data_IF_893535764465
#
_entry.id   IF_893535764465
#
_cell.length_a   1.000
_cell.length_b   1.000
_cell.length_c   1.000
_cell.angle_alpha   90.00
_cell.angle_beta   90.00
_cell.angle_gamma   90.00
#
_symmetry.space_group_name_H-M   'P 1'
#
loop_
_entity.id
_entity.type
_entity.pdbx_description
1 polymer ?
#
# COMPACT_ATOMS: atom_id res chain seq x y z
N UNK A 1 -5.23 30.46 -21.22
CA UNK A 1 -5.62 30.20 -20.41
C UNK A 1 -5.51 29.12 -19.52
N UNK A 2 -5.75 29.69 -18.30
CA UNK A 2 -5.03 29.00 -16.76
C UNK A 2 -5.33 27.18 -16.84
N UNK A 3 -4.35 26.22 -17.39
CA UNK A 3 -4.27 24.83 -17.87
C UNK A 3 -4.87 24.29 -16.07
N UNK A 4 -6.38 24.16 -15.54
CA UNK A 4 -6.27 23.51 -14.69
C UNK A 4 -5.84 22.27 -14.19
N UNK A 5 -4.92 22.04 -13.33
CA UNK A 5 -4.22 20.48 -12.93
C UNK A 5 -5.35 19.83 -12.69
N UNK A 6 -5.78 20.41 -12.60
CA UNK A 6 -7.77 19.14 -12.20
C UNK A 6 -7.79 18.43 -13.68
N UNK A 7 -7.29 18.71 -14.82
CA UNK A 7 -7.89 18.44 -15.98
C UNK A 7 -6.48 17.88 -16.74
N UNK A 8 -5.49 17.68 -16.02
CA UNK A 8 -4.29 17.20 -16.26
C UNK A 8 -3.88 15.69 -16.08
N UNK A 9 -3.41 14.89 -16.58
CA UNK A 9 -3.60 13.57 -16.34
C UNK A 9 -2.40 12.80 -15.45
N UNK A 10 -2.58 12.12 -15.02
CA UNK A 10 -1.83 10.98 -13.99
C UNK A 10 0.05 11.19 -14.56
N UNK A 11 0.15 10.69 -15.76
CA UNK A 11 1.00 10.66 -16.76
C UNK A 11 2.12 12.37 -17.30
N UNK A 12 1.36 12.66 -16.83
CA UNK A 12 1.97 14.52 -17.64
C UNK A 12 2.15 15.70 -16.24
N UNK A 13 1.52 15.17 -14.66
CA UNK A 13 1.60 15.42 -13.37
C UNK A 13 2.81 14.49 -12.92
N UNK A 14 3.19 13.21 -13.46
CA UNK A 14 4.30 12.83 -13.25
C UNK A 14 5.45 13.18 -14.04
N UNK A 15 5.44 14.25 -14.69
CA UNK A 15 6.55 14.78 -15.19
C UNK A 15 6.74 16.04 -15.02
N UNK A 16 5.86 16.84 -13.87
CA UNK A 16 6.01 17.81 -13.11
C UNK A 16 7.20 18.76 -12.55
N UNK A 17 7.55 19.64 -12.48
CA UNK A 17 9.35 20.37 -12.04
C UNK A 17 8.75 20.37 -9.95
N UNK A 18 7.68 20.13 -9.87
CA UNK A 18 7.32 20.32 -8.23
C UNK A 18 7.43 18.75 -8.13
N UNK A 19 7.05 17.50 -8.64
CA UNK A 19 6.16 16.61 -8.50
C UNK A 19 7.72 15.66 -7.75
N UNK A 20 7.82 15.47 -6.38
CA UNK A 20 8.81 14.48 -5.33
C UNK A 20 8.89 13.29 -6.45
N UNK A 21 10.05 12.23 -5.99
CA UNK A 21 10.45 10.94 -6.52
C UNK A 21 8.91 9.62 -6.46
N UNK A 22 8.86 9.95 -5.16
CA UNK A 22 7.83 8.88 -5.03
C UNK A 22 6.03 9.44 -5.50
N UNK A 23 6.15 10.75 -5.27
CA UNK A 23 5.10 11.16 -5.99
C UNK A 23 5.04 10.91 -7.69
N UNK A 24 6.16 11.09 -8.29
CA UNK A 24 6.16 10.71 -10.18
C UNK A 24 6.15 9.23 -9.88
N UNK A 25 6.88 8.64 -8.90
CA UNK A 25 6.52 7.21 -9.44
C UNK A 25 5.12 6.99 -9.33
N UNK A 26 4.11 6.95 -8.51
CA UNK A 26 2.96 6.69 -7.74
C UNK A 26 2.12 7.05 -8.96
N UNK A 27 2.10 8.29 -9.33
CA UNK A 27 1.56 8.31 -10.82
C UNK A 27 1.68 8.19 -11.93
N UNK A 28 2.60 7.62 -12.65
CA UNK A 28 3.11 6.70 -13.28
C UNK A 28 2.17 5.35 -12.78
N UNK A 29 2.70 4.45 -12.07
CA UNK A 29 2.03 3.21 -11.08
C UNK A 29 0.41 3.43 -11.69
N UNK A 30 -0.07 4.47 -11.02
CA UNK A 30 -1.55 5.00 -11.33
C UNK A 30 -2.14 4.94 -12.84
N UNK A 31 -1.33 5.38 -13.97
CA UNK A 31 -1.58 5.36 -15.17
C UNK A 31 -1.89 3.76 -15.76
N UNK A 32 -0.36 3.60 -15.50
CA UNK A 32 -0.31 2.00 -15.87
C UNK A 32 -0.93 0.81 -15.56
N UNK A 33 -1.45 0.69 -14.46
CA UNK A 33 -2.12 0.06 -13.51
C UNK A 33 -3.53 0.34 -13.54
N UNK A 34 -4.20 1.57 -14.31
CA UNK A 34 -5.24 2.07 -14.40
C UNK A 34 -6.03 2.31 -13.35
N UNK A 35 -5.41 2.59 -12.16
CA UNK A 35 -6.21 2.58 -10.36
C UNK A 35 -5.51 3.52 -10.07
N UNK A 36 -6.85 4.29 -9.18
CA UNK A 36 -6.40 5.32 -8.31
C UNK A 36 -7.37 4.79 -7.18
N UNK A 37 -7.06 3.39 -7.09
CA UNK A 37 -7.61 3.16 -5.98
C UNK A 37 -6.80 2.46 -4.34
N UNK A 38 -6.87 3.39 -2.96
CA UNK A 38 -5.98 3.34 -1.94
C UNK A 38 -6.94 1.80 -1.06
N UNK A 39 -6.42 1.06 -0.82
CA UNK A 39 -7.16 0.08 0.09
C UNK A 39 -6.87 0.59 1.72
N UNK A 40 -8.04 0.88 2.66
CA UNK A 40 -7.67 0.79 4.04
C UNK A 40 -7.76 -0.83 4.77
N UNK A 41 -6.72 -1.09 4.78
CA UNK A 41 -6.41 -2.85 5.25
C UNK A 41 -6.92 -2.42 6.72
N UNK A 42 -8.06 -2.49 7.19
CA UNK A 42 -8.43 -2.17 8.76
C UNK A 42 -8.54 -3.63 9.73
N UNK A 43 -7.25 -4.68 9.52
CA UNK A 43 -8.05 -5.84 10.03
C UNK A 43 -6.58 -6.18 11.19
N UNK A 44 -6.97 -6.65 12.06
CA UNK A 44 -6.36 -7.04 13.52
C UNK A 44 -5.27 -8.06 13.51
N UNK A 45 -4.96 -8.75 12.46
CA UNK A 45 -4.07 -9.88 12.02
C UNK A 45 -3.17 -9.95 11.08
N UNK A 46 -1.81 -10.07 11.40
CA UNK A 46 -0.97 -10.14 10.03
C UNK A 46 -1.29 -10.92 9.18
N UNK A 47 -1.57 -11.80 9.04
CA UNK A 47 -2.11 -13.04 8.26
C UNK A 47 -3.21 -12.49 7.30
N UNK A 48 -4.74 -11.89 7.75
CA UNK A 48 -5.33 -10.88 7.49
C UNK A 48 -5.18 -10.00 6.65
N UNK A 49 -4.24 -8.98 7.36
CA UNK A 49 -3.47 -8.24 6.25
C UNK A 49 -2.49 -8.61 4.89
N UNK A 50 -1.84 -9.62 5.21
CA UNK A 50 -1.08 -9.93 4.01
C UNK A 50 -1.79 -10.68 2.68
N UNK A 51 -3.22 -11.49 3.34
CA UNK A 51 -4.38 -12.35 2.72
C UNK A 51 -5.04 -10.92 1.64
N UNK A 52 -5.31 -9.90 2.58
CA UNK A 52 -5.72 -8.69 1.86
C UNK A 52 -4.84 -8.24 0.66
N UNK A 53 -3.77 -7.84 0.96
CA UNK A 53 -2.59 -7.43 0.05
C UNK A 53 -2.54 -8.41 -1.13
N UNK A 54 -2.45 -9.57 -0.45
CA UNK A 54 -2.37 -10.62 -1.96
C UNK A 54 -3.63 -10.62 -2.98
N UNK A 55 -5.19 -10.77 -2.35
CA UNK A 55 -6.22 -10.74 -2.97
C UNK A 55 -6.22 -9.53 -3.82
N UNK A 56 -5.94 -8.16 -3.09
CA UNK A 56 -6.58 -6.86 -3.81
C UNK A 56 -4.99 -6.47 -4.75
N UNK A 57 -3.86 -6.87 -4.03
CA UNK A 57 -3.16 -5.55 -4.78
C UNK A 57 -2.70 -5.67 -6.40
N UNK A 58 -3.45 -6.57 -7.31
CA UNK A 58 -3.39 -5.95 -8.56
C UNK A 58 -4.39 -4.63 -8.64
N UNK A 59 -5.55 -4.78 -8.06
CA UNK A 59 -6.15 -3.69 -8.63
C UNK A 59 -6.38 -2.31 -7.49
N UNK A 60 -5.20 -2.46 -6.88
CA UNK A 60 -4.83 -0.72 -5.96
C UNK A 60 -3.35 -0.05 -6.54
N UNK A 61 -3.56 1.07 -6.45
CA UNK A 61 -1.97 1.61 -6.21
C UNK A 61 -1.74 1.78 -4.92
N UNK A 62 -2.14 2.12 -3.67
CA UNK A 62 -1.58 1.99 -2.56
C UNK A 62 -2.20 1.26 -1.34
N UNK A 63 -1.59 1.17 -0.55
CA UNK A 63 -1.94 0.00 0.67
C UNK A 63 -1.86 0.92 1.76
N UNK A 64 -3.03 0.72 2.16
CA UNK A 64 -3.10 1.98 3.66
C UNK A 64 -3.58 0.77 4.98
N UNK A 65 -2.25 1.22 5.87
CA UNK A 65 -2.00 0.14 7.23
C UNK A 65 -2.64 1.04 8.31
N UNK A 66 -3.26 0.61 9.30
CA UNK A 66 -2.91 1.12 10.51
C UNK A 66 -2.00 -0.09 11.24
N UNK A 67 -0.91 -0.02 11.63
CA UNK A 67 0.04 -1.14 12.65
C UNK A 67 -0.10 -1.65 13.25
N UNK A 68 -0.80 -0.24 14.19
CA UNK A 68 -1.05 -0.06 15.48
C UNK A 68 -2.09 -1.06 16.10
N UNK A 69 -2.94 -1.27 14.92
CA UNK A 69 -4.32 -2.13 15.51
C UNK A 69 -4.21 -3.42 15.43
N UNK A 70 -2.98 -3.76 14.44
CA UNK A 70 -2.45 -5.41 14.28
C UNK A 70 -2.27 -6.17 15.34
N UNK A 71 -3.10 -7.19 16.18
CA UNK A 71 -1.99 -7.48 17.35
C UNK A 71 -0.44 -8.29 17.42
N UNK A 72 -0.43 -8.94 16.34
CA UNK A 72 0.82 -9.83 16.02
C UNK A 72 1.98 -9.21 15.27
N UNK A 73 1.80 -7.43 15.47
CA UNK A 73 2.88 -6.48 14.41
C UNK A 73 4.16 -6.86 14.90
N UNK A 74 5.06 -7.64 13.73
CA UNK A 74 6.63 -7.81 13.90
C UNK A 74 7.39 -7.13 12.49
N UNK A 75 9.12 -6.84 12.69
CA UNK A 75 9.92 -6.81 11.48
C UNK A 75 9.19 -7.84 10.47
N UNK A 76 8.68 -8.96 10.39
CA UNK A 76 8.30 -10.32 9.64
C UNK A 76 7.48 -9.66 9.16
N UNK A 77 6.18 -9.59 9.64
CA UNK A 77 4.91 -8.89 8.87
C UNK A 77 4.94 -7.55 8.15
N UNK A 78 6.20 -6.65 8.46
CA UNK A 78 6.49 -5.25 7.50
C UNK A 78 7.25 -6.20 6.16
N UNK A 79 8.23 -6.81 6.68
CA UNK A 79 8.84 -7.78 5.14
C UNK A 79 8.30 -8.58 4.11
N UNK A 80 7.35 -9.16 4.93
CA UNK A 80 6.19 -9.42 3.62
C UNK A 80 5.33 -9.23 3.17
N UNK A 81 4.81 -8.02 3.82
CA UNK A 81 3.80 -6.80 3.08
C UNK A 81 5.22 -5.91 1.98
N UNK A 82 5.96 -5.71 2.31
CA UNK A 82 7.28 -5.09 1.39
C UNK A 82 7.35 -5.86 -0.16
N UNK A 83 7.30 -7.35 0.45
CA UNK A 83 7.26 -8.10 -0.62
C UNK A 83 5.99 -8.27 -1.75
N UNK A 84 4.70 -8.45 -1.13
CA UNK A 84 3.71 -8.23 -1.76
C UNK A 84 3.81 -7.23 -2.38
N UNK A 85 4.05 -6.09 -1.88
CA UNK A 85 3.56 -4.65 -2.69
C UNK A 85 4.89 -4.09 -3.88
N UNK A 86 5.77 -5.16 -3.79
CA UNK A 86 6.72 -5.36 -5.24
C UNK A 86 6.50 -5.98 -5.98
N UNK A 87 5.96 -7.23 -5.66
CA UNK A 87 5.18 -8.70 -6.62
C UNK A 87 3.80 -7.70 -7.36
N UNK A 88 3.07 -6.98 -6.32
CA UNK A 88 1.75 -6.97 -7.02
C UNK A 88 1.95 -5.34 -7.57
N UNK A 89 2.85 -4.67 -7.18
CA UNK A 89 2.94 -2.74 -7.61
C UNK A 89 2.25 -1.92 -6.83
N UNK A 90 2.23 -1.74 -6.03
CA UNK A 90 1.73 -0.86 -5.34
C UNK A 90 2.22 -0.27 -3.93
N UNK A 91 2.18 1.36 -3.50
CA UNK A 91 3.02 1.62 -2.21
C UNK A 91 2.42 1.60 -0.59
N UNK A 92 3.29 1.50 -0.40
CA UNK A 92 2.58 1.24 1.24
C UNK A 92 2.29 2.61 1.91
N UNK A 93 1.20 2.84 2.67
CA UNK A 93 1.07 4.39 3.20
C UNK A 93 0.38 3.63 4.87
N UNK A 94 1.78 4.17 5.93
CA UNK A 94 0.90 4.15 7.20
C UNK A 94 0.32 5.11 7.75
N UNK A 95 -1.30 4.85 7.98
CA UNK A 95 -2.66 5.85 8.13
C UNK A 95 -1.96 6.44 9.84
N UNK A 96 -0.92 6.87 10.17
CA UNK A 96 -0.12 6.74 11.78
C UNK A 96 -0.59 8.13 12.11
N UNK A 97 -1.43 9.07 11.71
CA UNK A 97 -1.63 10.70 11.81
C UNK A 97 -0.94 10.96 12.75
N UNK A 98 -0.03 11.46 12.76
CA UNK A 98 1.24 12.48 13.69
C UNK A 98 0.72 13.44 14.11
N UNK A 99 1.03 13.56 15.50
CA UNK A 99 0.28 14.97 15.85
C UNK A 99 0.77 15.22 17.27
N UNK A 100 1.99 15.25 17.44
CA UNK A 100 2.78 15.98 18.48
C UNK A 100 4.29 16.30 17.90
N UNK A 101 4.81 17.24 18.99
CA UNK A 101 6.11 17.71 19.02
C UNK A 101 7.02 16.88 18.31
N UNK A 102 8.09 18.04 17.61
CA UNK A 102 9.27 17.73 16.77
C UNK A 102 9.82 16.12 17.38
N UNK A 103 10.30 16.35 18.59
CA UNK A 103 11.12 15.14 19.27
C UNK A 103 10.23 13.86 19.04
N UNK A 104 9.36 13.62 19.55
CA UNK A 104 8.85 12.99 19.53
C UNK A 104 7.89 12.14 18.59
N UNK A 105 7.59 12.91 17.71
CA UNK A 105 7.39 12.00 16.19
C UNK A 105 8.42 11.69 15.72
N UNK A 106 9.95 11.97 15.81
CA UNK A 106 10.78 11.45 15.42
C UNK A 106 10.83 9.96 16.22
N UNK A 107 10.96 9.87 16.86
CA UNK A 107 11.04 8.57 17.79
C UNK A 107 10.14 7.66 17.60
N UNK A 108 8.42 8.24 17.37
CA UNK A 108 7.76 7.85 16.77
C UNK A 108 7.76 6.64 15.90
N UNK A 109 8.27 7.71 14.87
CA UNK A 109 8.68 7.14 13.30
C UNK A 109 9.69 6.38 12.84
N UNK A 110 10.92 6.77 13.37
CA UNK A 110 11.43 5.73 13.56
C UNK A 110 12.04 4.31 14.49
N UNK A 111 11.45 5.03 16.01
CA UNK A 111 11.99 3.61 16.64
C UNK A 111 10.73 3.23 16.96
N UNK A 112 10.60 2.52 18.22
CA UNK A 112 9.81 1.60 19.08
C UNK A 112 9.75 0.38 17.75
N UNK A 113 8.30 -0.48 18.58
CA UNK A 113 7.51 -1.77 17.58
C UNK A 113 7.47 -1.62 16.58
N UNK A 114 7.01 -0.14 15.67
CA UNK A 114 6.75 -0.16 14.58
C UNK A 114 7.87 0.37 13.82
N UNK A 115 8.75 0.87 13.51
CA UNK A 115 9.83 1.56 13.26
C UNK A 115 9.61 1.77 11.45
N UNK A 116 8.12 2.82 11.60
CA UNK A 116 7.21 3.00 10.20
C UNK A 116 8.61 3.58 9.25
N UNK A 117 9.41 4.25 9.93
CA UNK A 117 10.11 5.09 8.75
C UNK A 117 10.88 4.13 7.48
N UNK A 118 10.88 3.12 8.52
CA UNK A 118 11.81 1.34 7.41
C UNK A 118 11.02 0.78 6.64
N UNK A 119 9.78 1.13 6.05
CA UNK A 119 8.83 0.07 5.55
C UNK A 119 7.87 0.79 5.33
N UNK A 120 7.31 1.96 5.73
CA UNK A 120 6.22 2.80 4.97
C UNK A 120 6.73 3.60 3.61
N UNK A 121 6.09 4.01 2.58
CA UNK A 121 6.56 4.93 1.70
C UNK A 121 6.08 6.04 2.31
N UNK A 122 4.76 6.19 2.58
CA UNK A 122 3.72 7.15 2.68
C UNK A 122 3.73 7.13 4.21
N UNK A 123 3.51 8.40 4.95
CA UNK A 123 3.05 8.64 6.33
C UNK A 123 1.77 9.34 6.25
N UNK A 124 1.31 10.15 6.91
CA UNK A 124 0.60 10.86 7.58
C UNK A 124 0.83 12.20 8.87
N UNK A 125 0.58 13.09 8.57
CA UNK A 125 0.69 14.24 9.84
C UNK A 125 -0.54 15.34 10.21
N UNK A 126 -0.85 15.42 11.47
CA UNK A 126 -1.86 16.62 11.51
C UNK A 126 -0.86 18.07 12.02
N UNK A 127 -1.12 19.47 11.29
CA UNK A 127 -0.86 20.73 11.31
C UNK A 127 -0.64 21.41 12.61
N UNK A 128 -1.78 20.70 13.49
CA UNK A 128 -2.51 20.80 14.60
C UNK A 128 -0.81 21.35 15.83
N UNK A 129 0.02 20.82 15.81
CA UNK A 129 1.33 20.93 16.76
C UNK A 129 2.21 22.07 16.19
N UNK A 130 2.01 22.91 15.15
CA UNK A 130 2.44 23.53 14.08
C UNK A 130 3.61 23.30 13.22
N UNK A 131 4.26 23.99 11.98
CA UNK A 131 5.22 23.35 11.04
C UNK A 131 6.49 22.66 11.30
N UNK A 132 6.82 22.70 12.58
CA UNK A 132 7.67 22.36 13.01
C UNK A 132 8.13 20.30 12.61
N UNK A 133 6.80 19.78 12.65
CA UNK A 133 6.35 18.24 12.89
C UNK A 133 6.71 18.16 11.37
N UNK A 134 6.51 18.93 10.54
CA UNK A 134 6.58 18.29 9.20
C UNK A 134 8.51 18.15 8.87
N UNK A 135 9.32 19.64 8.93
CA UNK A 135 10.18 19.55 9.59
C UNK A 135 11.36 18.07 10.44
N UNK A 136 10.47 17.99 11.49
CA UNK A 136 11.04 16.74 12.32
C UNK A 136 10.98 15.24 12.14
N UNK A 137 9.77 15.18 11.24
CA UNK A 137 9.34 13.99 10.40
C UNK A 137 10.38 13.91 9.26
N UNK A 138 10.69 15.01 8.33
CA UNK A 138 11.67 14.96 7.18
C UNK A 138 13.23 14.51 7.50
N UNK A 139 13.54 15.22 8.52
CA UNK A 139 14.73 14.71 9.27
C UNK A 139 14.76 13.07 9.51
N UNK A 140 13.59 12.72 10.30
CA UNK A 140 13.51 11.23 10.63
C UNK A 140 13.80 10.69 9.35
N UNK A 141 13.07 10.78 8.58
CA UNK A 141 12.88 10.29 7.21
C UNK A 141 14.51 10.24 6.46
N UNK A 142 15.24 11.20 6.48
CA UNK A 142 16.23 11.14 6.07
C UNK A 142 17.41 10.23 6.63
N UNK A 143 17.58 10.59 8.23
CA UNK A 143 18.72 9.78 8.80
C UNK A 143 17.95 7.99 8.56
N UNK A 144 16.80 7.58 8.12
CA UNK A 144 16.38 6.22 7.84
C UNK A 144 16.99 6.06 6.96
N UNK A 145 16.66 7.02 5.85
CA UNK A 145 17.40 6.62 4.79
C UNK A 145 18.63 6.47 4.24
N UNK A 146 19.87 7.37 5.10
CA UNK A 146 21.33 7.48 5.11
C UNK A 146 21.22 6.06 5.95
N UNK A 147 21.12 5.55 7.38
CA UNK A 147 21.32 4.45 7.72
C UNK A 147 20.52 2.91 7.07
N UNK A 148 19.80 2.70 6.29
CA UNK A 148 18.95 1.91 5.19
C UNK A 148 20.77 2.13 4.36
N UNK A 149 20.87 3.22 3.35
CA UNK A 149 21.75 3.19 2.40
C UNK A 149 23.59 2.76 3.30
N UNK A 150 23.72 2.43 4.19
CA UNK A 150 24.88 2.55 4.86
C UNK A 150 24.67 0.85 5.47
N UNK A 151 23.64 0.24 5.29
CA UNK A 151 23.76 -0.63 6.00
C UNK A 151 23.15 -1.99 5.16
N UNK A 152 23.98 -3.27 5.67
CA UNK A 152 23.88 -4.61 4.78
C UNK A 152 23.06 -5.10 5.08
N UNK A 153 21.65 -5.27 4.04
CA UNK A 153 20.62 -6.00 4.29
C UNK A 153 20.92 -7.27 2.88
N UNK A 154 19.90 -8.25 4.28
CA UNK A 154 20.04 -9.36 3.49
C UNK A 154 18.73 -9.81 3.22
N UNK A 155 18.34 -9.62 2.03
CA UNK A 155 17.13 -10.80 1.78
C UNK A 155 17.00 -11.95 1.34
N UNK A 156 16.85 -12.87 1.91
CA UNK A 156 16.49 -14.66 2.52
C UNK A 156 15.20 -14.88 1.45
N UNK A 157 15.32 -15.48 0.27
CA UNK A 157 13.77 -15.62 -0.20
C UNK A 157 14.18 -17.42 -0.50
N UNK A 158 12.64 -17.93 -0.54
CA UNK A 158 12.85 -19.45 -1.37
C UNK A 158 11.44 -19.19 -1.85
N UNK A 159 11.99 -19.56 -2.63
CA UNK A 159 10.87 -19.79 -3.92
C UNK A 159 10.22 -21.21 -3.45
N UNK A 160 8.28 -20.99 -3.17
CA UNK A 160 7.78 -22.46 -3.59
C UNK A 160 7.67 -22.84 -4.63
N UNK A 161 8.06 -24.28 -4.55
CA UNK A 161 8.36 -25.51 -5.42
C UNK A 161 7.26 -24.57 -6.38
N UNK A 162 7.56 -24.68 -8.24
CA UNK A 162 6.24 -24.86 -8.68
C UNK A 162 5.55 -25.83 -8.90
N UNK A 163 3.99 -26.17 -8.55
CA UNK A 163 3.07 -27.05 -8.95
C UNK A 163 2.94 -27.17 -10.43
N UNK A 164 3.42 -28.34 -11.08
CA UNK A 164 3.36 -28.57 -12.50
C UNK A 164 2.51 -28.25 -12.89
N UNK A 165 2.11 -27.82 -14.06
CA UNK A 165 0.16 -28.37 -14.60
C UNK A 165 0.11 -30.06 -14.80
N UNK A 166 0.85 -30.54 -15.01
CA UNK A 166 0.76 -32.26 -15.27
C UNK A 166 1.00 -33.69 -14.50
N UNK A 167 0.66 -33.57 -13.15
CA UNK A 167 0.45 -34.77 -12.43
C UNK A 167 -0.77 -34.93 -12.30
N UNK A 168 -1.64 -35.70 -12.72
CA UNK A 168 -2.89 -36.39 -12.34
C UNK A 168 -3.10 -36.72 -11.27
N UNK A 169 -3.99 -36.44 -11.01
CA UNK A 169 -4.39 -36.88 -8.96
C UNK A 169 -4.96 -38.31 -9.13
N UNK A 170 -4.21 -39.34 -8.58
CA UNK A 170 -4.41 -40.08 -8.34
C UNK A 170 -5.25 -40.17 -6.76
N UNK A 171 -6.12 -39.89 -7.15
CA UNK A 171 -7.24 -39.72 -5.91
C UNK A 171 -7.80 -41.59 -5.39
N UNK A 172 -7.10 -42.45 -4.62
CA UNK A 172 -7.37 -43.41 -4.57
C UNK A 172 -7.76 -42.93 -3.07
N UNK A 173 -8.70 -43.55 -2.57
CA UNK A 173 -10.00 -44.22 -1.71
C UNK A 173 -9.44 -44.06 -0.28
N UNK A 174 -9.97 -43.06 0.60
CA UNK A 174 -9.89 -42.81 2.12
C UNK A 174 -11.15 -42.39 2.70
N UNK A 175 -12.32 -43.75 2.10
CA UNK A 175 -13.59 -43.97 2.90
C UNK A 175 -13.01 -45.22 4.62
N UNK A 176 -13.60 -44.37 5.56
CA UNK A 176 -14.40 -45.35 6.25
C UNK A 176 -12.99 -46.27 7.04
N UNK A 177 -12.90 -45.51 8.39
CA UNK A 177 -13.19 -46.14 9.90
C UNK A 177 -13.06 -45.05 10.81
N UNK A 178 -14.20 -45.06 11.01
CA UNK A 178 -14.51 -43.89 12.85
C UNK A 178 -14.32 -44.84 13.23
N UNK A 179 -13.59 -43.78 14.51
CA UNK A 179 -14.32 -44.20 16.04
C UNK A 179 -13.52 -45.38 16.70
N UNK A 180 -12.87 -45.56 17.82
CA UNK A 180 -12.65 -46.18 18.93
C UNK A 180 -11.31 -46.07 19.57
N UNK A 181 -11.86 -45.42 21.02
CA UNK A 181 -11.00 -46.00 22.10
C UNK A 181 -10.16 -45.11 22.42
N UNK A 182 -10.34 -43.78 22.55
CA UNK A 182 -9.54 -43.69 24.13
C UNK A 182 -9.74 -44.11 25.02
N UNK A 183 -8.17 -44.26 25.60
CA UNK A 183 -7.83 -45.76 27.05
C UNK A 183 -6.73 -45.02 27.67
N UNK A 184 -6.96 -44.05 29.16
CA UNK A 184 -5.89 -43.61 30.34
C UNK A 184 -4.86 -44.83 30.55
N UNK A 185 -4.05 -44.27 31.28
CA UNK A 185 -2.94 -45.39 31.21
C UNK A 185 -3.02 -46.47 32.43
N UNK A 186 -3.02 -47.33 32.40
CA UNK A 186 -2.85 -48.17 33.49
C UNK A 186 -1.42 -49.09 33.79
N UNK A 187 -0.50 -49.03 34.59
CA UNK A 187 0.56 -49.60 34.83
C UNK A 187 0.78 -51.20 34.97
N UNK A 188 1.62 -52.12 35.17
CA UNK A 188 2.31 -53.18 35.91
C UNK A 188 3.46 -53.14 34.50
N UNK A 189 4.56 -53.59 34.74
CA UNK A 189 5.15 -54.15 35.89
C UNK A 189 5.81 -55.62 34.90
N UNK A 190 7.24 -55.11 34.95
CA UNK A 190 8.57 -56.04 34.89
C UNK A 190 8.62 -57.14 33.61
N UNK A 191 10.19 -57.52 33.27
CA UNK A 191 11.00 -58.11 33.07
C UNK A 191 10.50 -58.82 31.61
N UNK A 192 11.02 -58.62 30.66
CA UNK A 192 12.31 -59.84 29.79
C UNK A 192 12.78 -58.97 28.52
N UNK A 193 14.46 -59.12 28.17
CA UNK A 193 14.80 -58.46 27.36
C UNK A 193 14.44 -59.14 25.84
N UNK A 194 14.09 -58.30 24.85
CA UNK A 194 14.08 -58.46 23.68
C UNK A 194 15.19 -57.58 23.10
N UNK A 195 16.18 -57.59 22.41
CA UNK A 195 17.17 -57.24 21.63
C UNK A 195 16.16 -56.52 20.13
N UNK A 196 16.24 -55.31 20.05
CA UNK A 196 15.24 -54.73 19.34
C UNK A 196 16.67 -54.60 18.32
N UNK A 197 16.55 -54.92 16.96
CA UNK A 197 17.92 -54.17 15.78
C UNK A 197 17.27 -52.90 15.50
N UNK A 198 17.84 -52.24 15.41
CA UNK A 198 17.98 -50.38 14.89
C UNK A 198 18.04 -50.97 13.46
N UNK A 199 17.18 -50.68 12.91
CA UNK A 199 16.48 -50.67 11.35
C UNK A 199 17.02 -49.40 10.59
N UNK A 200 18.22 -48.94 9.76
CA UNK A 200 18.62 -47.60 9.85
C UNK A 200 17.22 -47.14 9.00
N UNK A 201 17.42 -45.58 9.42
CA UNK A 201 16.21 -44.81 8.34
C UNK A 201 16.77 -44.44 7.90
N UNK A 202 16.23 -45.02 6.60
CA UNK A 202 16.35 -43.81 5.37
C UNK A 202 15.90 -42.65 4.77
N UNK A 203 17.10 -41.74 5.44
CA UNK A 203 16.59 -40.09 5.68
C UNK A 203 17.02 -39.87 4.62
N UNK A 204 16.38 -39.44 3.93
CA UNK A 204 16.44 -38.60 2.39
C UNK A 204 16.50 -37.75 2.73
N UNK A 205 18.15 -37.35 2.41
CA UNK A 205 18.25 -35.79 2.77
C UNK A 205 18.14 -34.86 2.12
N UNK A 206 17.23 -33.83 2.56
CA UNK A 206 17.12 -32.73 1.78
C UNK A 206 18.01 -31.78 1.48
N UNK A 207 18.31 -31.87 0.37
CA UNK A 207 19.10 -30.99 -0.31
C UNK A 207 18.47 -29.57 -0.64
N UNK A 208 18.84 -28.69 0.61
CA UNK A 208 18.28 -26.99 0.17
C UNK A 208 19.55 -26.61 -0.49
N UNK A 209 19.57 -25.97 -1.98
CA UNK A 209 20.11 -25.37 -2.60
C UNK A 209 19.71 -24.29 -2.23
N UNK A 210 21.18 -23.45 -1.30
CA UNK A 210 21.42 -21.92 -1.06
C UNK A 210 21.65 -21.29 -2.08
N UNK A 211 20.86 -20.56 -2.74
CA UNK A 211 21.83 -19.61 -3.97
C UNK A 211 21.50 -18.38 -3.10
N UNK A 212 23.29 -18.17 -2.62
CA UNK A 212 23.56 -16.92 -2.01
C UNK A 212 23.61 -15.98 -2.93
N UNK A 213 22.53 -14.74 -3.52
CA UNK A 213 22.77 -14.01 -4.62
C UNK A 213 23.40 -12.94 -3.70
N UNK A 214 24.66 -12.41 -3.73
CA UNK A 214 25.44 -11.32 -3.21
C UNK A 214 25.12 -10.44 -4.44
N UNK A 215 24.16 -9.20 -4.13
CA UNK A 215 23.99 -8.49 -4.78
C UNK A 215 25.08 -7.48 -4.08
N UNK A 216 26.39 -6.60 -4.72
CA UNK A 216 27.08 -5.50 -4.46
C UNK A 216 26.63 -4.17 -5.34
N UNK A 217 25.21 -3.62 -4.78
CA UNK A 217 25.02 -2.20 -5.52
C UNK A 217 25.93 -1.43 -5.06
N UNK A 218 27.11 -1.26 -5.72
CA UNK A 218 27.92 0.72 -5.73
C UNK A 218 27.70 0.50 -7.23
N UNK A 219 26.73 1.36 -7.21
CA UNK A 219 26.65 2.62 -8.33
C UNK A 219 26.10 4.06 -7.67
N UNK A 220 26.50 5.04 -7.56
CA UNK A 220 26.49 6.05 -7.76
C UNK A 220 25.43 6.49 -8.99
N UNK A 221 24.24 6.91 -9.08
CA UNK A 221 23.41 8.32 -10.47
C UNK A 221 22.48 6.67 -10.67
N UNK A 222 21.14 7.25 -10.04
CA UNK A 222 19.76 6.88 -10.67
C UNK A 222 19.79 6.72 -12.17
N UNK A 223 18.95 5.83 -12.45
CA UNK A 223 19.43 5.57 -14.32
C UNK A 223 18.21 6.85 -14.46
N UNK A 224 18.55 7.84 -15.65
CA UNK A 224 17.66 9.23 -16.06
C UNK A 224 17.28 9.00 -17.40
N UNK A 225 15.96 9.10 -17.85
CA UNK A 225 15.28 8.94 -18.44
C UNK A 225 15.75 9.17 -19.76
N UNK A 226 15.38 8.69 -21.07
CA UNK A 226 15.80 8.61 -22.29
C UNK A 226 15.50 9.81 -22.54
N UNK A 227 15.36 11.10 -23.24
CA UNK A 227 14.64 12.18 -24.13
C UNK A 227 14.25 11.80 -25.11
N UNK A 228 14.27 11.02 -25.75
CA UNK A 228 14.11 10.77 -27.32
C UNK A 228 12.50 9.71 -27.52
N UNK A 229 11.63 9.43 -26.49
CA UNK A 229 11.16 8.58 -26.38
C UNK A 229 9.68 9.46 -26.92
N UNK A 230 8.76 9.07 -27.85
CA UNK A 230 7.76 9.32 -27.98
C UNK A 230 6.66 8.40 -28.67
N UNK A 231 5.57 8.06 -27.59
CA UNK A 231 5.08 7.42 -27.14
C UNK A 231 4.20 6.88 -28.36
N UNK A 232 3.91 7.85 -29.17
CA UNK A 232 2.60 7.68 -30.34
C UNK A 232 2.41 6.47 -31.39
N UNK A 233 3.95 6.00 -31.78
CA UNK A 233 4.17 4.76 -32.57
C UNK A 233 3.72 3.75 -31.98
N UNK A 234 4.03 3.48 -30.55
CA UNK A 234 3.88 1.68 -30.56
C UNK A 234 2.50 1.16 -29.85
N UNK A 235 1.63 0.59 -30.85
CA UNK A 235 0.75 -0.18 -30.26
C UNK A 235 0.90 -1.32 -29.35
N UNK A 236 0.23 -1.36 -28.05
CA UNK A 236 0.01 -1.93 -27.38
C UNK A 236 1.35 -3.12 -26.72
N UNK A 237 1.91 -1.97 -25.84
CA UNK A 237 2.90 -2.32 -25.06
C UNK A 237 1.96 -3.19 -23.71
N UNK A 238 2.58 -4.54 -23.03
CA UNK A 238 1.62 -5.38 -22.41
C UNK A 238 2.12 -4.12 -21.35
N UNK A 239 0.83 -3.59 -20.06
CA UNK A 239 0.95 -3.57 -18.44
C UNK A 239 2.10 -4.17 -17.66
N UNK A 240 2.47 -5.15 -18.21
CA UNK A 240 3.91 -5.77 -17.56
C UNK A 240 4.96 -5.72 -17.76
N UNK A 241 5.57 -5.01 -19.03
CA UNK A 241 6.18 -4.84 -19.74
C UNK A 241 6.68 -3.48 -19.70
N UNK A 242 5.51 -2.37 -18.98
CA UNK A 242 5.76 -1.05 -18.51
C UNK A 242 6.10 -1.02 -17.23
N UNK A 243 5.67 -1.95 -16.14
CA UNK A 243 5.79 -1.92 -14.74
C UNK A 243 7.02 -2.64 -14.69
N UNK A 244 7.68 -3.35 -15.39
CA UNK A 244 8.99 -3.71 -14.97
C UNK A 244 9.67 -2.82 -15.45
N UNK A 245 9.79 -1.53 -16.52
CA UNK A 245 10.14 -0.50 -16.80
C UNK A 245 9.90 0.38 -15.42
N UNK A 246 9.14 0.48 -15.45
CA UNK A 246 8.74 1.48 -13.74
C UNK A 246 9.77 1.04 -12.68
N UNK A 247 10.16 -0.39 -12.86
CA UNK A 247 11.14 -0.05 -11.69
C UNK A 247 10.43 -0.91 -10.36
N UNK A 248 11.57 -0.86 -9.34
CA UNK A 248 11.10 -0.78 -7.85
C UNK A 248 10.37 0.59 -7.50
N UNK A 249 9.67 0.47 -6.38
CA UNK A 249 9.55 1.73 -5.77
C UNK A 249 10.89 2.49 -5.25
N UNK A 250 11.15 3.81 -5.18
CA UNK A 250 12.31 4.51 -4.37
C UNK A 250 12.00 4.30 -3.37
N UNK A 251 13.68 4.13 -2.45
CA UNK A 251 13.61 3.49 -1.15
C UNK A 251 13.64 5.44 -0.62
N UNK A 252 12.50 6.27 -0.60
CA UNK A 252 12.50 7.67 0.06
C UNK A 252 11.23 7.62 0.90
N UNK A 253 10.88 8.79 1.37
CA UNK A 253 9.39 8.52 2.56
C UNK A 253 8.97 10.22 2.15
N UNK A 254 7.73 9.87 1.99
CA UNK A 254 6.78 11.44 1.51
C UNK A 254 5.60 11.78 2.70
N UNK A 255 5.19 12.34 3.29
CA UNK A 255 4.47 13.10 4.00
C UNK A 255 3.02 13.44 2.96
N UNK A 256 1.72 12.84 3.53
CA UNK A 256 0.32 13.55 3.64
C UNK A 256 0.64 14.30 4.63
N UNK A 257 -0.15 15.96 4.59
CA UNK A 257 -0.93 16.61 5.21
C UNK A 257 -2.75 16.22 5.30
N UNK A 258 -2.61 15.96 6.78
CA UNK A 258 -4.36 16.14 6.99
C UNK A 258 -5.37 17.70 6.93
N UNK A 259 -5.76 17.89 5.82
CA UNK A 259 -6.15 19.12 5.62
C UNK A 259 -7.94 18.79 5.81
N UNK A 260 -8.26 18.06 5.71
CA UNK A 260 -9.63 17.53 5.76
C UNK A 260 -10.13 16.47 6.05
N UNK A 261 -10.86 15.96 6.84
CA UNK A 261 -11.80 14.64 7.30
C UNK A 261 -13.14 14.43 6.89
N UNK A 262 -13.26 12.94 6.70
CA UNK A 262 -14.83 12.78 6.14
C UNK A 262 -15.26 12.50 7.78
N UNK A 263 -15.21 12.84 8.83
CA UNK A 263 -15.68 12.78 10.27
C UNK A 263 -16.92 13.65 9.86
N UNK A 264 -17.86 13.91 10.86
CA UNK A 264 -19.09 14.71 10.81
C UNK A 264 -18.41 15.73 11.96
N UNK A 265 -18.24 16.70 11.45
CA UNK A 265 -17.87 17.75 12.77
C UNK A 265 -16.34 18.04 12.57
N UNK A 266 -15.50 17.58 11.97
CA UNK A 266 -14.47 18.03 12.03
C UNK A 266 -14.24 19.56 12.39
N UNK A 267 -12.80 19.74 12.90
CA UNK A 267 -12.43 21.30 13.59
C UNK A 267 -11.30 21.89 12.24
N UNK A 268 -11.41 21.33 10.94
CA UNK A 268 -10.37 21.65 10.04
C UNK A 268 -11.07 22.91 9.27
N UNK A 269 -11.08 23.85 9.99
CA UNK A 269 -11.61 25.14 8.92
C UNK A 269 -10.85 25.52 8.01
N UNK A 270 -11.49 26.40 6.87
CA UNK A 270 -10.99 27.14 5.43
C UNK A 270 -9.94 27.63 6.34
N UNK A 271 -9.26 28.45 7.70
CA UNK A 271 -8.23 29.17 8.14
C UNK A 271 -7.34 28.10 8.43
N UNK A 272 -7.44 26.37 8.78
CA UNK A 272 -6.56 25.53 8.98
C UNK A 272 -6.21 24.94 7.89
N UNK A 273 -7.03 24.90 6.81
CA UNK A 273 -6.77 24.35 5.17
C UNK A 273 -5.92 25.30 4.80
N UNK A 274 -5.53 26.40 4.55
CA UNK A 274 -4.64 27.76 4.59
C UNK A 274 -3.43 27.48 4.76
N UNK A 275 -3.84 27.15 5.82
CA UNK A 275 -2.48 27.19 6.82
C UNK A 275 -1.93 25.64 6.22
N UNK A 276 -2.93 24.21 6.36
CA UNK A 276 -1.94 23.46 5.84
C UNK A 276 -1.53 23.55 4.26
N UNK A 277 -2.24 23.86 3.76
CA UNK A 277 -1.43 24.44 2.44
C UNK A 277 -0.52 25.13 2.16
N UNK A 278 -0.11 25.98 2.93
CA UNK A 278 0.95 27.17 3.35
C UNK A 278 2.35 26.13 3.36
N UNK A 279 1.85 25.45 4.51
CA UNK A 279 3.24 24.36 4.95
C UNK A 279 3.47 23.57 3.98
N UNK A 280 3.08 22.70 3.22
CA UNK A 280 3.02 22.35 2.32
C UNK A 280 3.68 22.40 0.91
N UNK A 281 3.24 23.77 0.78
CA UNK A 281 4.47 24.48 -0.17
C UNK A 281 5.74 25.06 0.15
N UNK A 282 5.44 25.27 1.74
CA UNK A 282 7.28 25.21 1.97
C UNK A 282 8.14 23.84 2.26
N UNK A 283 7.38 23.07 2.18
CA UNK A 283 8.04 21.36 2.22
C UNK A 283 7.74 20.76 1.07
N UNK A 284 7.89 21.45 -0.06
CA UNK A 284 7.51 20.36 -1.62
C UNK A 284 8.35 18.97 -1.61
N UNK A 285 9.48 19.04 -1.55
CA UNK A 285 10.71 18.06 -0.93
C UNK A 285 10.34 16.94 -0.64
N UNK A 286 9.25 16.75 0.73
CA UNK A 286 8.99 16.03 1.53
C UNK A 286 7.22 15.56 1.79
N UNK A 287 7.07 16.77 1.64
CA UNK A 287 5.24 16.73 1.18
C UNK A 287 4.60 16.62 0.06
N UNK A 288 3.42 15.33 -0.31
CA UNK A 288 3.60 14.81 -2.02
C UNK A 288 2.18 15.29 -1.85
N UNK A 289 1.42 15.56 -0.58
CA UNK A 289 0.07 16.27 -0.71
C UNK A 289 -0.78 15.80 0.35
N UNK A 290 -2.48 15.51 0.27
CA UNK A 290 -3.06 15.86 1.27
C UNK A 290 -4.27 14.04 1.52
N UNK A 291 -4.27 14.25 2.78
CA UNK A 291 -5.69 13.63 3.11
C UNK A 291 -6.77 14.99 3.37
N UNK A 292 -7.60 14.44 2.36
CA UNK A 292 -8.67 15.55 2.35
C UNK A 292 -10.09 15.25 1.48
N UNK A 293 -11.68 16.30 1.66
CA UNK A 293 -12.50 15.75 0.92
C UNK A 293 -12.62 16.42 -0.48
N UNK A 294 -11.58 17.31 -1.09
CA UNK A 294 -11.33 17.78 -2.10
C UNK A 294 -10.09 18.47 -2.24
N UNK A 295 -9.71 18.32 -4.18
CA UNK A 295 -8.54 19.06 -4.47
C UNK A 295 -8.19 20.83 -3.54
N UNK A 296 -7.05 20.89 -3.21
CA UNK A 296 -6.50 21.78 -2.25
C UNK A 296 -5.63 22.78 -3.70
N UNK A 297 -5.10 22.45 -4.79
CA UNK A 297 -4.56 22.71 -5.67
C UNK A 297 -4.75 23.75 -5.79
N UNK A 298 -4.27 25.49 -5.62
CA UNK A 298 -4.63 26.45 -6.66
C UNK A 298 -3.84 27.43 -6.99
N UNK A 299 -2.89 27.09 -6.67
CA UNK A 299 -1.78 27.73 -7.61
C UNK A 299 -1.21 26.86 -8.48
N UNK A 300 -0.64 27.81 -9.68
CA UNK A 300 -0.21 26.86 -11.15
C UNK A 300 0.95 25.98 -11.02
N UNK A 301 1.54 26.49 -9.66
CA UNK A 301 2.82 25.52 -9.75
C UNK A 301 2.71 24.36 -8.30
N UNK A 302 1.03 24.38 -7.97
CA UNK A 302 0.89 23.38 -7.42
C UNK A 302 0.49 22.04 -7.73
N UNK A 303 1.29 20.84 -7.30
CA UNK A 303 0.90 19.17 -8.39
C UNK A 303 0.90 18.48 -6.37
N UNK A 304 0.26 18.89 -6.25
CA UNK A 304 -0.09 17.63 -4.47
C UNK A 304 -1.68 16.54 -4.90
N UNK A 305 -0.57 15.79 -4.46
CA UNK A 305 -1.86 14.29 -4.84
C UNK A 305 -2.77 14.69 -3.79
N UNK A 306 -3.83 14.48 -3.79
CA UNK A 306 -5.17 14.69 -2.92
C UNK A 306 -5.86 12.93 -2.72
N UNK A 307 -5.84 12.36 -1.47
CA UNK A 307 -6.40 10.83 -1.29
C UNK A 307 -7.59 11.36 -0.17
N UNK A 308 -8.10 10.47 -0.67
CA UNK A 308 -9.54 10.70 0.08
C UNK A 308 -10.58 9.99 0.94
N UNK A 309 -10.51 9.85 2.32
CA UNK A 309 -11.28 8.86 2.93
C UNK A 309 -13.14 9.34 2.76
N UNK A 310 -13.55 8.43 2.83
CA UNK A 310 -15.22 7.64 3.06
C UNK A 310 -15.69 7.85 1.75
N UNK A 311 -15.09 6.79 0.67
CA UNK A 311 -15.78 6.89 -0.26
C UNK A 311 -16.02 5.61 -0.22
N UNK A 312 -17.61 5.11 -0.84
CA UNK A 312 -18.31 3.73 -0.67
C UNK A 312 -19.01 4.00 -1.95
N UNK A 313 -19.16 2.34 -2.41
CA UNK A 313 -20.39 2.32 -3.50
C UNK A 313 -21.56 2.04 -3.18
N UNK A 314 -22.39 2.61 -2.81
CA UNK A 314 -24.02 2.17 -2.80
C UNK A 314 -24.27 0.40 -3.01
N UNK A 315 -24.95 -0.32 -2.26
CA UNK A 315 -24.96 -1.67 -2.35
C UNK A 315 -25.79 -2.29 -3.20
N UNK A 316 -25.77 -2.87 -4.22
CA UNK A 316 -26.48 -3.33 -5.53
C UNK A 316 -27.83 -3.00 -5.19
N UNK A 317 -28.84 -2.06 -5.94
CA UNK A 317 -30.40 -2.12 -5.41
C UNK A 317 -30.75 -1.17 -4.38
N UNK A 318 -29.14 -0.23 -4.32
CA UNK A 318 -29.68 1.11 -3.28
C UNK A 318 -28.91 2.24 -3.39
N UNK A 319 -28.78 2.34 -4.86
CA UNK A 319 -28.28 3.56 -5.35
C UNK A 319 -29.24 5.05 -5.34
N UNK A 320 -28.49 5.92 -4.66
CA UNK A 320 -28.91 7.45 -4.12
C UNK A 320 -29.47 7.06 -2.56
N UNK A 321 -28.97 6.03 -1.81
CA UNK A 321 -29.56 6.12 0.04
C UNK A 321 -28.14 6.92 0.14
N UNK A 322 -28.34 7.55 1.73
CA UNK A 322 -27.19 8.33 2.28
C UNK A 322 -26.51 7.09 2.84
N UNK A 323 -25.27 6.92 2.64
CA UNK A 323 -24.16 6.35 3.35
C UNK A 323 -23.24 6.83 4.12
N UNK A 324 -23.63 5.82 5.42
CA UNK A 324 -22.90 6.56 6.60
C UNK A 324 -22.80 5.30 7.41
N UNK A 325 -21.77 5.73 9.09
CA UNK A 325 -21.68 4.38 10.01
C UNK A 325 -22.13 5.58 11.05
N UNK A 326 -22.86 4.35 12.12
CA UNK A 326 -22.82 4.98 13.04
C UNK A 326 -22.07 5.99 14.22
N UNK A 327 -21.06 6.05 13.72
CA UNK A 327 -19.82 6.71 14.33
C UNK A 327 -19.24 7.69 14.00
N UNK A 328 -20.01 8.39 12.64
CA UNK A 328 -20.00 9.89 12.51
C UNK A 328 -19.19 9.85 11.25
N UNK A 329 -19.14 8.33 10.20
CA UNK A 329 -18.13 8.64 8.70
C UNK A 329 -19.47 8.76 7.53
N UNK A 330 -18.94 9.54 7.38
CA UNK A 330 -20.03 9.85 6.17
C UNK A 330 -19.06 9.43 4.65
N UNK A 331 -20.04 9.23 3.78
CA UNK A 331 -19.55 8.28 2.75
C UNK A 331 -19.71 9.12 1.65
N UNK A 332 -18.97 9.21 0.15
CA UNK A 332 -19.28 9.58 -0.94
C UNK A 332 -18.87 8.81 -2.03
N UNK A 333 -19.66 9.09 -3.05
CA UNK A 333 -19.38 7.89 -4.59
C UNK A 333 -18.18 8.30 -5.19
N UNK A 334 -17.27 7.43 -5.74
CA UNK A 334 -16.26 7.39 -6.48
C UNK A 334 -15.97 8.83 -7.68
N UNK A 335 -17.50 8.71 -7.89
CA UNK A 335 -17.41 9.63 -9.04
C UNK A 335 -17.46 11.56 -8.82
N UNK A 336 -18.33 11.37 -7.41
CA UNK A 336 -18.35 12.88 -6.28
C UNK A 336 -16.93 13.19 -6.06
N UNK A 337 -16.25 12.28 -5.92
CA UNK A 337 -14.53 12.42 -4.88
C UNK A 337 -13.69 12.81 -6.56
N UNK A 338 -13.81 11.79 -7.15
CA UNK A 338 -12.50 12.11 -8.33
C UNK A 338 -13.15 13.14 -9.58
N UNK A 339 -14.36 13.17 -9.78
CA UNK A 339 -14.76 14.33 -10.67
C UNK A 339 -15.02 15.41 -10.04
N UNK A 340 -15.92 15.56 -9.30
CA UNK A 340 -16.68 16.95 -8.78
C UNK A 340 -15.58 17.84 -7.97
N UNK A 341 -14.81 16.82 -6.91
CA UNK A 341 -13.90 17.34 -5.73
C UNK A 341 -12.43 17.10 -6.32
N UNK A 342 -11.96 16.59 -7.20
CA UNK A 342 -11.01 16.65 -8.22
C UNK A 342 -10.12 16.05 -7.15
N UNK A 343 -10.19 14.85 -6.19
CA UNK A 343 -9.38 14.22 -5.58
C UNK A 343 -8.31 13.38 -7.13
N UNK A 344 -7.60 13.19 -6.37
CA UNK A 344 -6.37 11.88 -7.15
C UNK A 344 -6.78 10.39 -6.81
N UNK A 345 -7.05 10.09 -5.70
CA UNK A 345 -6.70 8.86 -4.96
C UNK A 345 -8.12 8.68 -3.88
N UNK A 346 -9.01 8.03 -4.45
CA UNK A 346 -9.97 6.65 -3.25
C UNK A 346 -9.66 6.18 -2.24
N UNK A 347 -9.92 6.32 -0.73
CA UNK A 347 -9.58 5.47 0.43
C UNK A 347 -10.27 4.86 0.79
N UNK A 348 -10.72 3.14 0.54
CA UNK A 348 -11.72 2.37 0.86
C UNK A 348 -11.48 1.29 1.65
N UNK A 349 -12.28 1.40 2.85
CA UNK A 349 -11.80 0.49 4.26
C UNK A 349 -12.88 -0.66 3.96
N UNK A 350 -13.83 -0.35 5.19
CA UNK A 350 -14.96 -1.38 4.71
C UNK A 350 -16.03 -2.01 3.77
N UNK A 351 -16.13 -1.18 2.83
CA UNK A 351 -16.54 -1.28 1.63
C UNK A 351 -16.00 -2.77 0.70
N UNK A 352 -14.93 -2.89 1.15
CA UNK A 352 -13.88 -3.76 0.43
C UNK A 352 -13.51 -5.39 1.23
N UNK A 353 -12.81 -4.56 2.93
CA UNK A 353 -12.64 -5.26 3.59
C UNK A 353 -13.52 -6.59 3.92
N UNK A 354 -14.81 -6.15 4.04
CA UNK A 354 -16.01 -6.94 4.29
C UNK A 354 -16.99 -7.57 3.55
N UNK A 355 -16.38 -7.12 1.97
CA UNK A 355 -17.06 -8.00 0.89
C UNK A 355 -17.17 -10.02 1.02
N UNK A 356 -17.65 -10.54 0.77
CA UNK A 356 -17.56 -11.69 0.34
C UNK A 356 -16.18 -12.19 -0.52
N UNK A 357 -16.74 -11.22 -1.84
CA UNK A 357 -15.49 -11.06 -2.93
C UNK A 357 -14.84 -9.61 -3.13
N UNK A 358 -13.26 -9.61 -2.03
CA UNK A 358 -12.74 -8.48 -1.98
C UNK A 358 -11.84 -8.16 -3.38
N UNK A 359 -11.29 -9.09 -3.93
CA UNK A 359 -10.80 -8.92 -5.30
C UNK A 359 -11.89 -8.30 -6.46
N UNK A 360 -12.98 -9.10 -6.78
CA UNK A 360 -14.33 -8.40 -7.36
C UNK A 360 -14.26 -6.84 -6.79
N UNK A 361 -14.97 -6.53 -5.68
CA UNK A 361 -15.15 -5.55 -5.34
C UNK A 361 -13.79 -4.09 -4.98
N UNK A 362 -12.68 -4.69 -4.77
CA UNK A 362 -11.57 -3.95 -5.16
C UNK A 362 -11.73 -3.40 -6.97
N UNK A 363 -11.24 -4.56 -7.81
CA UNK A 363 -11.81 -4.45 -9.38
C UNK A 363 -12.73 -2.87 -9.10
N UNK A 364 -13.92 -3.54 -8.84
CA UNK A 364 -14.93 -2.54 -8.80
C UNK A 364 -14.81 -1.12 -8.69
N UNK A 365 -14.42 -1.40 -7.43
CA UNK A 365 -13.86 -0.03 -6.84
C UNK A 365 -12.74 1.23 -7.91
N UNK A 366 -12.05 0.36 -8.75
CA UNK A 366 -10.98 0.76 -9.15
C UNK A 366 -11.83 1.09 -10.71
N UNK A 367 -12.90 0.44 -11.12
CA UNK A 367 -12.93 1.15 -12.44
C UNK A 367 -14.03 2.19 -12.34
N UNK A 368 -15.08 2.37 -11.53
CA UNK A 368 -15.44 3.11 -11.38
C UNK A 368 -14.71 4.80 -10.46
N UNK A 369 -13.59 4.49 -9.90
CA UNK A 369 -12.55 5.35 -9.78
C UNK A 369 -11.78 5.58 -10.85
N UNK A 370 -11.61 4.73 -11.67
CA UNK A 370 -10.92 5.39 -13.31
C UNK A 370 -11.87 5.69 -14.16
N UNK A 371 -13.02 5.72 -14.18
CA UNK A 371 -14.13 6.08 -15.12
C UNK A 371 -14.06 7.60 -15.00
N UNK A 372 -14.30 7.66 -13.37
CA UNK A 372 -14.73 9.25 -12.72
C UNK A 372 -13.34 10.29 -13.25
N UNK A 373 -12.39 9.52 -12.89
CA UNK A 373 -10.70 10.19 -13.46
C UNK A 373 -10.93 10.34 -15.33
N UNK A 374 -11.05 9.58 -15.94
CA UNK A 374 -11.13 9.60 -17.29
C UNK A 374 -12.30 10.46 -17.67
N UNK A 375 -13.27 10.84 -17.12
CA UNK A 375 -14.53 11.91 -17.36
C UNK A 375 -13.57 13.36 -17.29
N UNK A 376 -12.95 13.59 -15.72
CA UNK A 376 -12.44 14.58 -15.46
C UNK A 376 -11.01 15.48 -16.66
N UNK A 377 -10.61 14.31 -16.56
CA UNK A 377 -9.52 14.90 -17.73
C UNK A 377 -10.05 14.54 -19.64
N UNK A 378 -11.13 14.40 -19.28
CA UNK A 378 -11.55 14.34 -20.77
C UNK A 378 -11.19 13.59 -21.72
N UNK A 379 -10.90 12.24 -22.10
CA UNK A 379 -10.05 11.15 -22.27
C UNK A 379 -11.46 10.13 -22.74
N UNK A 380 -12.53 10.51 -22.58
CA UNK A 380 -13.79 9.80 -23.11
C UNK A 380 -14.65 10.56 -23.82
N UNK A 381 -14.24 11.23 -24.91
CA UNK A 381 -14.75 11.77 -25.99
C UNK A 381 -13.66 11.31 -27.29
N UNK A 382 -13.29 10.56 -27.96
CA UNK A 382 -13.04 10.18 -29.19
C UNK A 382 -13.74 8.50 -29.61
#
# INVERSE_FOLDING_TARGET
>A
MVNSMAATTYRERATHASSGPLASFLLRLMSIKQTNLCLSADVETSAALLDLAEECGDHICILKTHCDIVTDWSDRTARALKEIARRKCFVIFEDRKFADIGETVQKQYTSGVYKIASWAEITNAHVLPGPAIVTALHKAADATIAKYNTGVHTDIYSDAPRRKPDEEDDEEELDDMKRKNAVTPQRNGDDEDTRLGIKPLDRKQSVVSIGTSISQRTESISPRPDPTFHPEEVFNIDSVAMLTRLGEVPFVRSLLLLAEMSSEGHLMTPEYQQKTLEIARANRDFVMGFIAQRSLNSDPEDNFLTMTPGCQLPPPGQEGQKLGDSLGQQYNTPRKLIFEQKCDVIIVGRGIVRASDRAFEAARYRAEGWRAYEERVGVSKG
#
